data_IF_692772681650
#
_entry.id   IF_692772681650
#
_cell.length_a   1.000
_cell.length_b   1.000
_cell.length_c   1.000
_cell.angle_alpha   90.00
_cell.angle_beta   90.00
_cell.angle_gamma   90.00
#
_symmetry.space_group_name_H-M   'P 1'
#
loop_
_entity.id
_entity.type
_entity.pdbx_description
1 polymer ?
#
# COMPACT_ATOMS: atom_id res chain seq x y z
N UNK A 1 -27.97 50.52 -81.47
CA UNK A 1 -27.95 49.18 -80.41
C UNK A 1 -27.08 49.41 -79.19
N UNK A 2 -27.35 50.55 -78.25
CA UNK A 2 -26.78 50.83 -77.06
C UNK A 2 -26.68 49.12 -76.44
N UNK A 3 -25.54 49.04 -75.59
CA UNK A 3 -25.26 47.65 -74.63
C UNK A 3 -25.44 48.35 -73.12
N UNK A 4 -26.60 47.39 -72.83
CA UNK A 4 -26.89 47.89 -71.04
C UNK A 4 -25.63 47.01 -70.77
N UNK A 5 -25.11 47.42 -69.51
CA UNK A 5 -24.24 47.32 -68.39
C UNK A 5 -24.67 46.70 -67.17
N UNK A 6 -24.32 45.56 -66.74
CA UNK A 6 -24.62 45.01 -65.75
C UNK A 6 -24.24 44.88 -64.40
N UNK A 7 -23.78 45.93 -64.19
CA UNK A 7 -23.40 46.12 -62.73
C UNK A 7 -23.39 45.03 -61.68
N UNK A 8 -22.22 43.87 -61.31
CA UNK A 8 -21.96 42.94 -60.32
C UNK A 8 -21.72 43.24 -58.99
N UNK A 9 -22.82 43.00 -58.31
CA UNK A 9 -22.54 43.74 -56.53
C UNK A 9 -21.74 42.65 -56.21
N UNK A 10 -20.25 43.75 -56.28
CA UNK A 10 -18.95 42.57 -54.95
C UNK A 10 -19.33 42.67 -53.63
N UNK A 11 -20.43 41.35 -53.31
CA UNK A 11 -20.56 40.94 -51.45
C UNK A 11 -19.16 41.16 -51.31
N UNK A 12 -18.50 41.58 -50.42
CA UNK A 12 -17.58 42.14 -49.91
C UNK A 12 -16.94 40.63 -48.64
N UNK A 13 -15.90 39.85 -49.37
CA UNK A 13 -15.34 38.77 -48.75
C UNK A 13 -14.90 38.89 -47.19
N UNK A 14 -15.14 40.12 -46.83
CA UNK A 14 -14.25 40.43 -45.54
C UNK A 14 -15.65 40.10 -44.55
N UNK A 15 -16.57 39.88 -44.84
CA UNK A 15 -17.85 39.76 -43.86
C UNK A 15 -18.01 38.13 -43.59
N UNK A 16 -17.07 37.28 -44.19
CA UNK A 16 -17.37 36.65 -44.10
C UNK A 16 -16.38 35.17 -43.28
N UNK A 17 -14.95 36.13 -43.26
CA UNK A 17 -13.76 35.93 -42.51
C UNK A 17 -14.07 36.48 -40.71
N UNK A 18 -14.87 37.25 -40.58
CA UNK A 18 -15.15 37.44 -39.56
C UNK A 18 -15.84 37.04 -38.54
N UNK A 19 -16.99 36.06 -39.13
CA UNK A 19 -18.24 35.28 -39.03
C UNK A 19 -17.79 33.72 -38.87
N UNK A 20 -17.26 33.37 -39.74
CA UNK A 20 -16.16 32.32 -39.57
C UNK A 20 -15.46 32.13 -38.74
N UNK A 21 -14.11 33.10 -38.16
CA UNK A 21 -13.60 33.58 -37.31
C UNK A 21 -14.28 33.43 -35.46
N UNK A 22 -15.45 34.42 -35.44
CA UNK A 22 -16.13 33.98 -34.23
C UNK A 22 -16.93 32.21 -33.99
N UNK A 23 -16.92 31.94 -34.99
CA UNK A 23 -17.47 30.68 -34.74
C UNK A 23 -16.67 29.64 -34.25
N UNK A 24 -15.59 29.54 -35.01
CA UNK A 24 -14.14 28.79 -34.39
C UNK A 24 -13.51 29.41 -32.74
N UNK A 25 -13.78 30.69 -32.75
CA UNK A 25 -13.68 30.74 -31.29
C UNK A 25 -14.76 30.40 -30.41
N UNK A 26 -15.72 30.03 -30.52
CA UNK A 26 -17.00 30.16 -29.68
C UNK A 26 -16.84 28.29 -29.27
N UNK A 27 -16.51 27.16 -30.31
CA UNK A 27 -16.03 26.10 -30.34
C UNK A 27 -15.49 25.55 -29.68
N UNK A 28 -13.98 26.06 -29.57
CA UNK A 28 -12.88 26.37 -28.77
C UNK A 28 -13.21 26.08 -27.34
N UNK A 29 -13.82 27.34 -27.27
CA UNK A 29 -14.39 27.46 -25.74
C UNK A 29 -15.30 26.80 -25.17
N UNK A 30 -16.10 25.87 -25.89
CA UNK A 30 -16.78 24.75 -25.48
C UNK A 30 -16.18 23.21 -24.90
N UNK A 31 -14.70 23.30 -24.83
CA UNK A 31 -14.12 21.89 -25.30
C UNK A 31 -13.78 21.61 -23.56
N UNK A 32 -14.16 22.89 -22.94
CA UNK A 32 -12.49 22.73 -21.75
C UNK A 32 -13.50 22.58 -20.11
N UNK A 33 -14.47 22.17 -19.93
CA UNK A 33 -15.07 21.82 -18.99
C UNK A 33 -15.78 20.32 -18.10
N UNK A 34 -14.50 19.56 -18.83
CA UNK A 34 -14.29 18.02 -17.84
C UNK A 34 -14.10 18.28 -16.79
N UNK A 35 -15.13 18.78 -16.02
CA UNK A 35 -14.17 19.16 -14.54
C UNK A 35 -14.19 17.96 -13.94
N UNK A 36 -13.55 16.70 -14.18
CA UNK A 36 -12.94 15.81 -13.35
C UNK A 36 -12.87 16.41 -12.05
N UNK A 37 -14.12 16.41 -11.46
CA UNK A 37 -13.94 16.41 -9.65
C UNK A 37 -12.83 15.82 -9.18
N UNK A 38 -11.71 16.66 -8.85
CA UNK A 38 -10.44 15.57 -8.37
C UNK A 38 -11.41 15.59 -6.78
N UNK A 39 -12.15 14.62 -6.09
CA UNK A 39 -12.82 14.44 -5.14
C UNK A 39 -11.45 14.74 -3.71
N UNK A 40 -12.01 15.78 -3.39
CA UNK A 40 -11.00 16.29 -2.13
C UNK A 40 -11.48 15.66 -0.81
N UNK A 41 -10.31 15.07 0.52
CA UNK A 41 -10.75 14.35 1.26
C UNK A 41 -12.15 14.95 1.83
N UNK A 42 -12.06 16.33 1.96
CA UNK A 42 -13.32 16.69 2.73
C UNK A 42 -14.61 16.20 1.77
N UNK A 43 -14.68 15.73 1.19
CA UNK A 43 -16.14 15.48 0.24
C UNK A 43 -16.37 13.90 0.85
N UNK A 44 -15.22 13.31 1.29
CA UNK A 44 -15.42 12.15 1.79
C UNK A 44 -15.85 11.95 3.60
N UNK A 45 -14.73 12.95 4.40
CA UNK A 45 -14.83 13.23 5.42
C UNK A 45 -16.27 14.44 6.25
N UNK A 46 -17.01 14.46 5.45
CA UNK A 46 -18.24 15.25 5.13
C UNK A 46 -19.01 14.46 5.68
N UNK A 47 -19.16 12.79 5.93
CA UNK A 47 -20.02 11.74 6.09
C UNK A 47 -18.78 10.86 7.46
N UNK A 48 -17.74 10.55 6.67
CA UNK A 48 -16.85 9.54 7.27
C UNK A 48 -15.55 10.06 8.54
N UNK A 49 -16.28 11.21 8.92
CA UNK A 49 -15.87 11.66 9.99
C UNK A 49 -16.40 11.61 11.50
N UNK A 50 -17.93 11.10 11.34
CA UNK A 50 -18.62 11.10 12.21
C UNK A 50 -18.24 10.05 12.88
N UNK A 51 -18.26 9.37 14.45
CA UNK A 51 -18.08 8.40 15.54
C UNK A 51 -19.16 7.99 15.12
N UNK A 52 -20.47 8.15 14.75
CA UNK A 52 -21.58 7.28 14.71
C UNK A 52 -22.09 6.77 13.73
N UNK A 53 -21.36 7.03 12.52
CA UNK A 53 -21.59 6.12 11.68
C UNK A 53 -21.10 4.66 11.18
N UNK A 54 -22.22 4.01 11.18
CA UNK A 54 -22.01 2.39 10.84
C UNK A 54 -22.71 2.14 9.48
N UNK A 55 -22.40 0.75 9.24
CA UNK A 55 -22.97 0.02 8.52
C UNK A 55 -23.27 -1.25 9.04
N UNK A 56 -23.91 -2.11 8.39
CA UNK A 56 -24.28 -3.94 8.84
C UNK A 56 -23.25 -4.40 8.17
N UNK A 57 -22.27 -5.19 8.08
CA UNK A 57 -21.78 -6.19 7.65
C UNK A 57 -21.69 -7.67 7.79
N UNK A 58 -22.17 -8.80 7.33
CA UNK A 58 -22.47 -9.85 8.51
C UNK A 58 -23.49 -9.70 9.35
N UNK A 59 -24.36 -9.44 9.33
CA UNK A 59 -25.06 -9.21 10.63
C UNK A 59 -24.48 -8.62 12.16
N UNK A 60 -23.35 -7.71 11.73
CA UNK A 60 -22.67 -6.69 12.26
C UNK A 60 -22.71 -5.77 12.29
N UNK A 61 -22.74 -4.92 13.44
CA UNK A 61 -22.51 -2.87 13.12
C UNK A 61 -21.44 -2.68 13.16
N UNK A 62 -20.81 -2.05 11.77
CA UNK A 62 -19.02 -1.99 11.82
C UNK A 62 -19.69 -0.32 11.55
N UNK A 63 -18.31 0.25 12.18
CA UNK A 63 -17.91 1.78 12.24
C UNK A 63 -17.64 2.19 10.73
N UNK A 64 -17.96 3.16 10.14
CA UNK A 64 -17.04 3.98 8.52
C UNK A 64 -16.44 4.91 9.51
N UNK A 65 -16.42 5.60 10.93
CA UNK A 65 -15.46 6.50 11.00
C UNK A 65 -14.46 6.26 10.78
N UNK A 66 -13.57 7.47 10.05
CA UNK A 66 -12.41 7.78 9.65
C UNK A 66 -11.69 8.93 10.65
N UNK A 67 -10.71 8.82 11.79
CA UNK A 67 -10.07 9.61 11.97
C UNK A 67 -8.81 10.07 11.07
N UNK A 68 -8.93 11.59 10.16
CA UNK A 68 -8.13 12.14 9.13
C UNK A 68 -6.58 11.84 9.97
N UNK A 69 -6.84 12.45 11.23
CA UNK A 69 -5.44 12.70 12.20
C UNK A 69 -4.85 11.68 11.96
N UNK A 70 -4.91 10.14 11.94
CA UNK A 70 -4.21 9.10 11.98
C UNK A 70 -3.30 9.24 10.42
N UNK A 71 -4.49 9.28 9.24
CA UNK A 71 -3.64 9.30 8.10
C UNK A 71 -2.84 10.65 8.02
N UNK A 72 -2.87 11.84 8.72
CA UNK A 72 -2.20 13.16 8.30
C UNK A 72 -0.78 12.97 8.97
N UNK A 73 -0.47 11.31 9.83
CA UNK A 73 0.90 11.12 10.57
C UNK A 73 1.48 9.75 9.44
N UNK A 74 0.87 9.79 8.42
CA UNK A 74 1.29 8.63 7.36
C UNK A 74 2.03 9.33 6.15
N UNK A 75 2.71 8.40 5.56
CA UNK A 75 3.51 8.79 4.38
C UNK A 75 2.68 9.61 3.36
N UNK A 76 1.30 8.45 3.44
CA UNK A 76 0.41 9.08 2.31
C UNK A 76 -1.33 10.20 2.72
N UNK A 77 -0.52 11.25 3.67
CA UNK A 77 -1.20 12.27 4.09
C UNK A 77 -1.30 13.16 3.07
N UNK A 78 -1.03 13.21 1.20
CA UNK A 78 -1.41 14.08 0.59
C UNK A 78 -2.55 13.30 -0.26
N UNK A 79 -2.77 11.99 -0.05
CA UNK A 79 -3.56 11.24 -0.85
C UNK A 79 -4.97 11.62 -0.81
N UNK A 80 -5.52 11.37 -1.72
CA UNK A 80 -7.80 11.31 -1.90
C UNK A 80 -7.37 9.86 -1.39
N UNK A 81 -9.04 9.81 -0.81
CA UNK A 81 -9.52 8.52 -0.02
C UNK A 81 -9.41 7.82 -1.04
N UNK A 82 -10.31 8.18 -2.47
CA UNK A 82 -10.79 7.18 -3.71
C UNK A 82 -9.03 6.98 -4.44
N UNK A 83 -7.93 7.38 -4.24
CA UNK A 83 -6.53 6.98 -4.32
C UNK A 83 -5.92 5.36 -3.88
N UNK A 84 -7.08 5.09 -3.10
CA UNK A 84 -6.46 3.80 -2.39
C UNK A 84 -8.29 3.04 -2.46
N UNK A 85 -9.41 3.50 -2.14
CA UNK A 85 -10.64 2.90 -2.04
C UNK A 85 -11.19 2.99 -3.35
N UNK A 86 -11.26 1.92 -4.27
CA UNK A 86 -11.35 1.81 -5.58
C UNK A 86 -13.26 1.07 -5.55
N UNK A 87 -13.50 1.37 -7.26
CA UNK A 87 -14.56 0.15 -7.40
C UNK A 87 -15.72 0.50 -7.02
N UNK A 88 -16.08 1.76 -7.06
CA UNK A 88 -17.29 2.55 -6.30
C UNK A 88 -17.83 3.57 -7.14
N UNK A 89 -18.66 4.26 -7.33
CA UNK A 89 -19.48 5.35 -7.66
C UNK A 89 -19.53 6.71 -6.03
N UNK A 90 -18.63 7.44 -6.34
CA UNK A 90 -18.48 8.06 -4.74
C UNK A 90 -19.81 9.15 -4.97
N UNK A 91 -20.16 9.84 -5.78
CA UNK A 91 -21.32 10.48 -5.79
C UNK A 91 -22.76 9.84 -5.73
N UNK A 92 -22.65 8.12 -5.29
CA UNK A 92 -23.98 7.78 -5.26
C UNK A 92 -23.70 7.27 -3.48
N UNK A 93 -24.32 8.24 -2.70
CA UNK A 93 -24.50 8.02 -1.55
C UNK A 93 -26.31 7.25 -0.56
N UNK A 94 -26.02 6.46 0.24
CA UNK A 94 -24.77 5.35 0.63
C UNK A 94 -24.37 4.55 -0.79
N UNK A 95 -23.14 4.18 -0.58
CA UNK A 95 -21.86 3.68 -2.09
C UNK A 95 -22.48 2.24 -1.70
N UNK A 96 -23.58 1.91 -2.45
CA UNK A 96 -24.20 0.50 -2.61
C UNK A 96 -23.21 -0.57 -2.79
N UNK A 97 -22.10 -0.40 -4.19
CA UNK A 97 -21.11 -1.10 -4.47
C UNK A 97 -19.92 -1.79 -3.74
N UNK A 98 -19.71 -2.74 -3.95
CA UNK A 98 -18.41 -3.73 -3.03
C UNK A 98 -17.47 -2.85 -3.52
N UNK A 99 -17.05 -1.46 -2.50
CA UNK A 99 -15.63 -1.28 -2.66
C UNK A 99 -14.70 -2.08 -2.35
N UNK A 100 -13.67 -2.09 -3.80
CA UNK A 100 -12.67 -3.21 -3.70
C UNK A 100 -11.41 -2.98 -2.85
N UNK A 101 -10.78 -4.16 -2.03
CA UNK A 101 -9.83 -3.73 -1.23
C UNK A 101 -8.80 -3.13 -1.67
N UNK A 102 -8.16 -2.16 -0.85
CA UNK A 102 -6.95 -1.51 -1.11
C UNK A 102 -5.97 -2.43 -1.67
N UNK A 103 -5.37 -2.00 -2.94
CA UNK A 103 -4.28 -2.51 -3.64
C UNK A 103 -3.00 -1.66 -3.65
N UNK A 104 -2.23 -1.80 -2.69
CA UNK A 104 -1.10 -1.02 -2.57
C UNK A 104 0.15 -1.26 -3.51
N UNK A 105 -0.09 -2.20 -4.44
CA UNK A 105 0.77 -2.74 -5.61
C UNK A 105 0.36 -1.54 -6.72
N UNK A 106 -0.71 -0.92 -6.70
CA UNK A 106 -0.95 -0.31 -7.82
C UNK A 106 0.31 0.96 -7.88
N UNK A 107 1.00 0.85 -6.94
CA UNK A 107 2.10 2.15 -6.48
C UNK A 107 3.42 1.41 -5.70
N UNK A 108 3.11 0.42 -5.21
CA UNK A 108 4.26 -0.12 -4.43
C UNK A 108 4.93 -1.77 -5.19
N UNK A 109 4.46 -1.87 -6.69
CA UNK A 109 5.02 -2.66 -7.41
C UNK A 109 6.27 -3.67 -7.01
N UNK A 110 7.40 -3.47 -6.35
CA UNK A 110 8.78 -4.00 -5.96
C UNK A 110 8.47 -4.35 -4.43
N UNK A 111 7.16 -4.27 -3.85
CA UNK A 111 7.36 -4.80 -2.78
C UNK A 111 6.95 -6.17 -2.70
N UNK A 112 6.13 -6.80 -3.34
CA UNK A 112 6.08 -8.27 -3.66
C UNK A 112 7.27 -8.63 -3.49
N UNK A 113 8.23 -8.33 -4.38
CA UNK A 113 9.71 -9.56 -4.39
C UNK A 113 10.06 -9.29 -2.94
N UNK A 114 10.22 -8.50 -1.76
CA UNK A 114 10.58 -7.83 -0.70
C UNK A 114 9.84 -8.87 0.51
N UNK A 115 8.73 -9.65 0.77
CA UNK A 115 8.26 -10.40 1.03
C UNK A 115 9.19 -11.71 1.07
N UNK A 116 9.87 -12.64 1.07
CA UNK A 116 10.53 -13.81 1.00
C UNK A 116 9.38 -15.16 2.03
N UNK A 117 8.91 -14.26 2.71
CA UNK A 117 8.00 -15.25 4.05
C UNK A 117 6.63 -14.63 3.37
N UNK A 118 5.84 -15.98 3.91
CA UNK A 118 4.29 -15.57 3.25
C UNK A 118 4.06 -16.09 1.94
N UNK A 119 4.26 -16.33 1.19
CA UNK A 119 4.44 -16.73 -0.32
C UNK A 119 2.75 -16.70 -0.32
N UNK A 120 1.82 -16.87 0.20
CA UNK A 120 0.40 -16.29 -0.56
C UNK A 120 0.33 -15.03 -0.54
N UNK A 121 1.40 -14.14 0.10
CA UNK A 121 1.08 -12.68 -0.32
C UNK A 121 0.50 -12.67 -1.64
N UNK A 122 1.78 -13.43 -2.72
CA UNK A 122 2.23 -13.66 -3.89
C UNK A 122 0.87 -13.37 -4.65
N UNK A 123 0.41 -14.83 -4.36
CA UNK A 123 -1.21 -15.30 -4.75
C UNK A 123 -2.07 -14.10 -4.34
N UNK A 124 -2.38 -13.73 -3.40
CA UNK A 124 -3.78 -12.39 -3.19
C UNK A 124 -3.07 -11.49 -3.35
N UNK A 125 -2.06 -11.10 -4.07
CA UNK A 125 -1.50 -9.48 -4.16
C UNK A 125 -1.69 -8.47 -3.42
N UNK A 126 -1.31 -9.32 -1.84
CA UNK A 126 -1.68 -8.97 -0.41
C UNK A 126 -3.36 -7.78 -0.37
N UNK A 127 -3.83 -8.26 -1.10
CA UNK A 127 -5.33 -7.37 -1.18
C UNK A 127 -6.36 -8.46 -0.24
N UNK A 128 -6.26 -9.25 -0.41
CA UNK A 128 -6.99 -10.35 0.90
C UNK A 128 -7.25 -9.96 2.36
N UNK A 129 -8.86 -10.13 2.98
CA UNK A 129 -8.84 -9.95 4.27
C UNK A 129 -8.52 -11.09 5.24
N UNK A 130 -7.81 -12.12 4.52
CA UNK A 130 -6.86 -13.05 5.70
C UNK A 130 -5.98 -12.76 6.13
N UNK A 131 -6.30 -12.89 7.69
CA UNK A 131 -5.27 -12.64 8.76
C UNK A 131 -3.48 -13.07 8.30
N UNK A 132 -2.37 -12.39 8.22
CA UNK A 132 -1.12 -12.72 7.60
C UNK A 132 -0.58 -12.67 6.40
N UNK A 133 -1.74 -12.19 5.57
CA UNK A 133 -1.51 -12.45 4.22
C UNK A 133 -1.87 -11.11 3.38
N UNK A 134 -2.00 -9.73 4.53
CA UNK A 134 -2.37 -8.36 3.24
C UNK A 134 -1.55 -7.42 3.76
N UNK A 135 -1.21 -6.89 2.83
CA UNK A 135 -0.15 -5.50 3.29
C UNK A 135 -0.70 -4.65 4.44
N UNK A 136 -2.06 -4.50 4.56
CA UNK A 136 -2.57 -4.12 5.48
C UNK A 136 -2.57 -4.73 7.14
N UNK A 137 -2.28 -5.70 6.91
CA UNK A 137 -2.41 -6.59 8.43
C UNK A 137 -1.36 -6.78 9.12
N UNK A 138 -0.24 -6.16 7.95
CA UNK A 138 1.45 -6.18 8.78
C UNK A 138 1.83 -4.48 8.59
N UNK A 139 1.95 -3.86 8.18
CA UNK A 139 1.88 -2.26 7.88
C UNK A 139 0.92 -1.72 8.42
N UNK A 140 -0.93 -1.90 8.75
CA UNK A 140 -1.60 -1.21 8.75
C UNK A 140 -2.23 -0.38 8.02
N UNK A 141 -3.07 0.39 7.81
CA UNK A 141 -4.17 0.98 7.43
C UNK A 141 -4.03 2.40 6.71
N UNK A 142 -4.92 3.00 7.64
CA UNK A 142 -4.82 4.68 7.45
C UNK A 142 -3.24 5.37 8.16
N UNK A 143 -3.57 4.06 9.57
CA UNK A 143 -1.93 4.32 10.25
C UNK A 143 -0.78 3.82 10.09
N UNK A 144 -0.49 3.48 8.39
CA UNK A 144 0.44 3.09 7.74
C UNK A 144 1.48 4.45 7.76
N UNK A 145 2.81 3.39 8.96
CA UNK A 145 3.96 4.08 8.95
C UNK A 145 5.35 3.44 8.28
N UNK A 146 5.91 4.18 7.80
CA UNK A 146 7.71 3.69 7.42
C UNK A 146 8.19 2.46 8.14
N UNK A 147 8.80 1.67 7.33
CA UNK A 147 9.33 0.54 8.16
C UNK A 147 10.46 1.27 8.70
N UNK A 148 10.74 2.82 8.84
CA UNK A 148 12.36 3.52 9.28
C UNK A 148 12.02 3.82 10.48
N UNK A 149 10.49 4.40 10.84
CA UNK A 149 10.60 5.06 11.62
C UNK A 149 9.84 4.05 13.07
N UNK A 150 10.11 4.70 14.46
CA UNK A 150 10.16 4.16 15.77
C UNK A 150 8.63 3.46 15.85
N UNK A 151 7.59 4.32 15.33
CA UNK A 151 6.42 3.94 15.12
C UNK A 151 5.64 2.74 14.78
N UNK A 152 6.26 2.62 13.76
CA UNK A 152 5.81 1.72 12.86
C UNK A 152 5.69 0.11 13.46
N UNK A 153 4.55 -0.42 13.20
CA UNK A 153 4.16 -1.58 13.33
C UNK A 153 5.13 -2.82 13.07
N UNK A 154 5.91 -2.64 12.03
CA UNK A 154 7.11 -3.44 11.23
C UNK A 154 8.56 -2.77 11.47
N UNK A 155 8.64 -1.68 12.29
CA UNK A 155 10.04 -1.14 12.89
C UNK A 155 11.03 -2.24 13.38
N UNK A 156 12.02 -1.93 13.23
CA UNK A 156 13.30 -2.80 13.58
C UNK A 156 13.08 -3.76 14.88
N UNK A 157 12.35 -3.02 15.83
CA UNK A 157 12.45 -3.32 17.45
C UNK A 157 10.98 -3.55 18.07
N UNK A 158 10.08 -3.51 16.70
CA UNK A 158 8.85 -3.82 16.84
C UNK A 158 8.50 -5.24 16.66
N UNK A 159 9.61 -6.07 15.10
CA UNK A 159 9.41 -6.96 14.73
C UNK A 159 8.80 -8.43 15.49
N UNK A 160 9.72 -8.66 16.75
CA UNK A 160 9.28 -9.38 17.39
C UNK A 160 8.03 -9.64 18.18
N UNK A 161 7.00 -8.59 18.47
CA UNK A 161 6.00 -8.29 18.61
C UNK A 161 4.96 -8.33 17.56
N UNK A 162 5.32 -8.12 16.29
CA UNK A 162 4.66 -7.96 15.25
C UNK A 162 4.35 -9.53 14.89
N UNK A 163 5.21 -9.92 14.55
CA UNK A 163 5.58 -11.58 14.12
C UNK A 163 4.50 -11.91 15.12
N UNK A 164 4.46 -12.39 16.34
CA UNK A 164 4.15 -12.73 17.44
C UNK A 164 2.47 -12.15 18.03
N UNK A 165 2.10 -11.86 16.88
CA UNK A 165 0.73 -11.41 16.93
C UNK A 165 -0.26 -12.78 16.20
N UNK A 166 1.11 -13.21 15.21
CA UNK A 166 0.26 -14.46 14.72
C UNK A 166 1.24 -15.93 15.09
N UNK A 167 2.24 -15.45 15.33
CA UNK A 167 3.29 -16.60 16.05
C UNK A 167 3.97 -16.43 16.93
N UNK A 168 2.68 -16.96 17.78
CA UNK A 168 2.54 -16.52 19.50
C UNK A 168 4.05 -17.51 19.90
N UNK A 169 3.70 -18.69 19.42
CA UNK A 169 4.93 -19.97 19.90
C UNK A 169 6.24 -19.64 19.45
N UNK A 170 6.15 -19.18 18.30
CA UNK A 170 7.66 -19.18 17.64
C UNK A 170 8.13 -17.60 18.87
N UNK A 171 7.09 -16.60 19.06
CA UNK A 171 7.72 -15.76 19.79
C UNK A 171 7.81 -15.92 21.31
N UNK A 172 6.89 -16.33 21.68
CA UNK A 172 7.78 -17.37 23.32
C UNK A 172 8.97 -18.36 22.93
N UNK A 173 9.01 -18.91 22.38
CA UNK A 173 10.24 -19.67 21.91
C UNK A 173 11.76 -18.59 21.63
N UNK A 174 11.37 -17.66 20.80
CA UNK A 174 12.49 -16.53 20.51
C UNK A 174 12.71 -16.15 21.69
N UNK A 175 11.96 -15.27 22.47
CA UNK A 175 12.05 -14.98 23.51
C UNK A 175 12.86 -15.38 24.86
N UNK A 176 12.68 -16.44 24.71
CA UNK A 176 13.45 -17.55 25.80
C UNK A 176 14.84 -17.90 25.11
N UNK A 177 15.13 -17.55 23.98
CA UNK A 177 16.40 -17.92 23.88
C UNK A 177 17.44 -16.74 24.03
N UNK A 178 18.84 -17.23 23.81
CA UNK A 178 20.13 -16.57 23.68
C UNK A 178 20.31 -15.14 22.41
N UNK A 179 19.25 -15.61 21.26
CA UNK A 179 19.37 -14.77 20.68
C UNK A 179 18.95 -13.23 20.87
N UNK A 180 17.68 -13.66 21.74
CA UNK A 180 16.93 -12.72 22.02
C UNK A 180 17.41 -11.81 23.18
N UNK A 181 18.22 -12.74 23.72
CA UNK A 181 19.04 -11.85 25.01
C UNK A 181 20.02 -11.08 24.35
N UNK A 182 20.75 -11.46 23.84
CA UNK A 182 21.13 -10.93 22.61
C UNK A 182 21.12 -9.40 21.72
N UNK A 183 19.75 -10.18 21.16
CA UNK A 183 18.97 -8.72 20.52
C UNK A 183 18.56 -7.39 21.68
N UNK A 184 18.01 -8.11 22.57
CA UNK A 184 17.09 -6.97 23.84
C UNK A 184 17.82 -6.47 24.11
N UNK A 185 19.81 -6.91 24.73
CA UNK A 185 20.84 -6.28 25.11
C UNK A 185 21.30 -5.42 23.94
N UNK A 186 20.80 -4.49 23.07
CA UNK A 186 21.30 -4.18 21.94
C UNK A 186 22.35 -4.45 20.76
N UNK A 187 22.52 -6.10 21.52
CA UNK A 187 23.67 -5.96 20.01
C UNK A 187 23.31 -6.09 18.67
N UNK A 188 23.80 -5.14 17.97
CA UNK A 188 23.54 -4.48 16.55
C UNK A 188 23.31 -6.16 15.65
N UNK A 189 24.36 -7.10 15.53
CA UNK A 189 24.55 -8.02 15.17
C UNK A 189 23.63 -9.67 15.61
N UNK A 190 22.29 -9.32 16.57
CA UNK A 190 21.77 -10.47 17.24
C UNK A 190 20.93 -10.52 16.21
N UNK A 191 20.51 -11.48 15.75
CA UNK A 191 18.99 -11.92 14.65
C UNK A 191 17.99 -11.52 15.65
N UNK A 192 16.99 -11.20 14.42
CA UNK A 192 15.74 -11.04 14.88
C UNK A 192 15.08 -12.13 13.95
N UNK A 193 13.39 -11.93 13.68
CA UNK A 193 12.60 -12.93 12.77
C UNK A 193 12.95 -12.92 11.60
N UNK A 194 13.31 -11.79 11.16
CA UNK A 194 13.34 -11.30 9.66
C UNK A 194 14.89 -11.54 9.36
N UNK A 195 15.90 -11.42 10.13
CA UNK A 195 17.28 -11.65 9.75
C UNK A 195 17.21 -13.30 9.72
N UNK A 196 16.55 -14.24 10.31
CA UNK A 196 16.94 -15.47 10.03
C UNK A 196 15.85 -15.72 8.94
N UNK A 197 14.59 -15.73 9.07
CA UNK A 197 13.52 -15.62 7.90
C UNK A 197 13.68 -14.79 6.48
N UNK A 198 14.57 -14.24 6.70
CA UNK A 198 14.76 -13.69 4.79
C UNK A 198 15.13 -14.80 3.47
N UNK A 199 14.99 -16.25 3.87
CA UNK A 199 14.85 -17.02 2.97
C UNK A 199 14.23 -18.55 3.51
N UNK A 200 14.09 -19.27 2.74
CA UNK A 200 12.91 -20.32 3.27
C UNK A 200 13.67 -21.72 4.27
N UNK A 201 14.34 -20.96 5.26
CA UNK A 201 14.21 -21.86 6.55
C UNK A 201 13.65 -22.83 7.65
N UNK A 202 11.78 -22.88 7.09
CA UNK A 202 11.53 -23.05 7.69
C UNK A 202 10.68 -25.05 6.87
N UNK A 203 10.49 -25.77 7.34
CA UNK A 203 9.59 -27.03 6.83
C UNK A 203 8.54 -26.98 6.25
N UNK A 204 7.99 -25.74 6.43
CA UNK A 204 6.49 -25.08 5.97
C UNK A 204 6.56 -24.90 4.37
N UNK A 205 7.58 -24.49 4.25
CA UNK A 205 8.19 -23.81 2.60
C UNK A 205 8.86 -24.36 2.26
N UNK A 206 10.40 -25.84 2.71
CA UNK A 206 10.78 -27.03 2.53
C UNK A 206 9.73 -27.92 2.44
N UNK A 207 8.54 -28.35 2.16
CA UNK A 207 7.91 -29.35 2.09
C UNK A 207 8.48 -31.00 1.97
N UNK A 208 9.36 -30.97 1.47
CA UNK A 208 9.90 -32.79 0.99
C UNK A 208 11.31 -33.01 1.00
N UNK A 209 12.40 -32.02 1.28
CA UNK A 209 13.71 -31.87 1.01
C UNK A 209 14.13 -31.64 2.35
N UNK A 210 14.37 -32.45 3.47
CA UNK A 210 15.05 -32.29 4.75
C UNK A 210 16.54 -32.00 4.53
N UNK A 211 17.16 -32.60 3.60
CA UNK A 211 18.69 -32.53 3.13
C UNK A 211 18.42 -30.76 3.14
N UNK A 212 17.79 -30.45 1.87
CA UNK A 212 18.16 -28.94 1.59
C UNK A 212 17.43 -28.37 2.57
N UNK A 213 16.35 -28.46 3.28
CA UNK A 213 16.55 -27.52 4.29
C UNK A 213 17.42 -27.72 5.31
N UNK A 214 18.11 -28.58 5.85
CA UNK A 214 19.31 -28.59 6.70
C UNK A 214 20.62 -27.88 6.36
N UNK A 215 20.81 -28.47 4.82
CA UNK A 215 21.79 -27.88 4.51
C UNK A 215 21.61 -25.82 4.73
N UNK A 216 20.11 -25.47 4.69
CA UNK A 216 19.66 -24.04 4.49
C UNK A 216 20.03 -23.69 5.82
N UNK A 217 19.51 -24.04 6.83
CA UNK A 217 19.82 -24.22 8.25
C UNK A 217 21.34 -23.45 8.21
N UNK A 218 21.97 -24.70 8.50
CA UNK A 218 23.24 -24.47 8.48
C UNK A 218 24.25 -23.37 7.64
N UNK A 219 23.78 -23.27 6.89
CA UNK A 219 24.50 -21.72 6.04
C UNK A 219 24.15 -20.91 6.69
N UNK A 220 22.66 -20.56 7.30
CA UNK A 220 21.84 -19.23 8.19
C UNK A 220 22.78 -19.46 9.10
N UNK A 221 22.94 -20.73 10.20
CA UNK A 221 23.90 -20.21 11.55
C UNK A 221 25.23 -20.02 10.83
N UNK A 222 25.93 -20.26 10.14
CA UNK A 222 27.40 -20.07 9.78
C UNK A 222 27.67 -18.97 9.38
N UNK A 223 26.87 -18.08 8.74
CA UNK A 223 26.47 -16.76 7.97
C UNK A 223 26.95 -15.58 9.19
N UNK A 224 26.82 -16.29 10.25
CA UNK A 224 27.24 -15.64 11.94
C UNK A 224 28.32 -15.92 12.67
N UNK A 225 28.02 -16.89 12.86
CA UNK A 225 28.78 -17.79 14.01
C UNK A 225 30.43 -18.20 13.23
N UNK A 226 30.53 -18.10 12.43
CA UNK A 226 31.85 -18.47 11.54
C UNK A 226 32.17 -17.49 10.77
N UNK A 227 31.09 -16.94 9.93
CA UNK A 227 31.53 -15.76 8.73
C UNK A 227 32.06 -14.15 9.69
N UNK A 228 31.76 -14.16 11.27
CA UNK A 228 31.54 -12.95 12.04
C UNK A 228 32.98 -13.31 12.96
N UNK A 229 33.91 -12.48 12.85
CA UNK A 229 34.41 -12.82 13.74
C UNK A 229 34.27 -12.47 15.29
N UNK A 230 33.39 -11.68 15.58
CA UNK A 230 33.12 -10.56 17.02
C UNK A 230 32.28 -11.78 17.23
N UNK A 231 31.19 -12.44 16.11
CA UNK A 231 30.09 -12.87 17.15
C UNK A 231 31.03 -14.53 17.51
N UNK A 232 32.05 -15.02 16.48
CA UNK A 232 32.45 -16.62 16.60
C UNK A 232 33.79 -16.55 17.90
N UNK A 233 34.39 -15.43 18.53
CA UNK A 233 34.64 -14.73 19.44
C UNK A 233 34.06 -15.02 21.21
N UNK A 234 32.84 -14.90 20.76
CA UNK A 234 31.85 -14.95 21.85
C UNK A 234 30.86 -16.17 22.12
N UNK A 235 30.46 -16.97 20.76
CA UNK A 235 30.01 -17.98 20.93
C UNK A 235 31.08 -19.53 20.56
N UNK A 236 32.32 -19.25 20.58
CA UNK A 236 33.10 -20.33 20.06
C UNK A 236 33.20 -21.03 21.42
N UNK A 237 33.21 -22.70 21.55
CA UNK A 237 33.07 -23.66 22.20
C UNK A 237 34.67 -23.51 22.99
N UNK A 238 34.29 -22.88 24.14
CA UNK A 238 35.84 -23.23 25.14
C UNK A 238 36.62 -24.20 25.26
#
# INVERSE_FOLDING_TARGET
>A
MEVIVEKKKHIGINNIKLFLGFLFLIVSFSFINSSTFAQSRDDCLACHDDNEITTERNGKEVSLYVDVKILDKSPHKKLSCVTCHKGFDPDEVPHKENIKSINCLDCHNKALVQHTFHPQLLETSGTTNKIGYSCKGCHGTHDVLSPKVKGSIIYKDNIVKSCGGCHKDEEHNYINSQHYKAYSNGIASAPNCITCHKSSVTSKTIRTDTLLLKLTQEKLCLSCHLADKDILARTAPS
#
